data_IF_528483477994
#
_entry.id   IF_528483477994
#
_cell.length_a   1.000
_cell.length_b   1.000
_cell.length_c   1.000
_cell.angle_alpha   90.00
_cell.angle_beta   90.00
_cell.angle_gamma   90.00
#
_symmetry.space_group_name_H-M   'P 1'
#
loop_
_entity.id
_entity.type
_entity.pdbx_description
1 polymer ?
#
# COMPACT_ATOMS: atom_id res chain seq x y z
N UNK A 1 -60.82 10.28 -30.96
CA UNK A 1 -60.51 9.45 -29.77
C UNK A 1 -59.57 7.85 -29.81
N UNK A 2 -59.93 7.28 -30.65
CA UNK A 2 -59.12 5.80 -31.20
C UNK A 2 -57.81 6.26 -31.38
N UNK A 3 -57.80 7.17 -32.17
CA UNK A 3 -55.99 7.81 -32.88
C UNK A 3 -54.86 8.37 -31.63
N UNK A 4 -55.66 8.53 -30.75
CA UNK A 4 -54.73 8.98 -29.03
C UNK A 4 -54.84 7.97 -28.36
N UNK A 5 -55.75 6.89 -28.08
CA UNK A 5 -55.24 5.86 -27.76
C UNK A 5 -54.57 5.31 -27.73
N UNK A 6 -54.31 4.97 -29.46
CA UNK A 6 -53.40 3.89 -29.88
C UNK A 6 -52.06 4.74 -29.53
N UNK A 7 -51.87 6.00 -29.93
CA UNK A 7 -50.35 6.83 -28.92
C UNK A 7 -50.11 6.46 -27.81
N UNK A 8 -51.00 6.62 -27.17
CA UNK A 8 -50.75 6.65 -25.69
C UNK A 8 -50.15 5.10 -25.67
N UNK A 9 -51.09 4.10 -25.87
CA UNK A 9 -50.71 2.40 -26.08
C UNK A 9 -49.03 2.15 -26.40
N UNK A 10 -48.85 3.04 -27.22
CA UNK A 10 -47.50 3.05 -27.68
C UNK A 10 -46.31 3.65 -26.62
N UNK A 11 -46.74 4.58 -26.17
CA UNK A 11 -45.81 5.31 -25.20
C UNK A 11 -45.90 4.45 -24.19
N UNK A 12 -46.90 3.88 -23.78
CA UNK A 12 -46.75 3.27 -22.26
C UNK A 12 -45.64 1.61 -22.58
N UNK A 13 -46.27 1.45 -24.03
CA UNK A 13 -45.00 -0.05 -24.38
C UNK A 13 -43.41 0.56 -24.47
N UNK A 14 -42.95 1.80 -24.82
CA UNK A 14 -41.92 2.33 -25.11
C UNK A 14 -41.20 2.48 -23.27
N UNK A 15 -42.08 3.00 -22.69
CA UNK A 15 -42.08 3.23 -21.09
C UNK A 15 -41.71 2.80 -20.59
N UNK A 16 -42.68 0.98 -20.94
CA UNK A 16 -42.64 -0.34 -20.44
C UNK A 16 -40.90 -1.09 -20.71
N UNK A 17 -40.95 -1.17 -21.88
CA UNK A 17 -39.22 -1.26 -22.59
C UNK A 17 -38.64 -0.21 -21.48
N UNK A 18 -38.29 0.32 -21.70
CA UNK A 18 -37.17 1.45 -20.87
C UNK A 18 -37.24 1.11 -19.18
N UNK A 19 -38.13 0.99 -19.08
CA UNK A 19 -38.41 1.19 -17.38
C UNK A 19 -37.48 -0.84 -17.50
N UNK A 20 -37.74 -2.03 -17.80
CA UNK A 20 -37.13 -2.85 -17.89
C UNK A 20 -35.63 -2.82 -18.33
N UNK A 21 -35.39 -2.11 -19.45
CA UNK A 21 -33.96 -1.84 -19.68
C UNK A 21 -33.09 -1.38 -18.54
N UNK A 22 -33.63 -0.25 -17.83
CA UNK A 22 -32.99 0.39 -16.82
C UNK A 22 -33.25 -0.81 -15.48
N UNK A 23 -33.87 -1.04 -15.11
CA UNK A 23 -33.89 -2.45 -13.97
C UNK A 23 -32.60 -3.29 -14.18
N UNK A 24 -32.56 -4.17 -15.43
CA UNK A 24 -30.99 -5.18 -15.62
C UNK A 24 -30.10 -3.88 -15.78
N UNK A 25 -30.04 -3.29 -16.17
CA UNK A 25 -28.65 -1.55 -16.07
C UNK A 25 -28.27 -1.35 -14.73
N UNK A 26 -29.23 -1.60 -13.83
CA UNK A 26 -29.11 -0.75 -12.05
C UNK A 26 -28.46 -2.38 -11.54
N UNK A 27 -29.33 -3.78 -11.82
CA UNK A 27 -29.19 -4.57 -11.34
C UNK A 27 -27.72 -5.01 -11.61
N UNK A 28 -27.22 -5.14 -13.04
CA UNK A 28 -25.60 -4.96 -13.54
C UNK A 28 -24.63 -4.19 -12.86
N UNK A 29 -24.91 -2.85 -12.29
CA UNK A 29 -24.40 -1.80 -12.07
C UNK A 29 -24.39 -2.24 -10.17
N UNK A 30 -25.36 -2.80 -9.48
CA UNK A 30 -24.84 -3.24 -8.20
C UNK A 30 -24.43 -4.53 -7.73
N UNK A 31 -24.32 -5.15 -9.20
CA UNK A 31 -23.42 -6.43 -9.20
C UNK A 31 -22.12 -6.35 -9.17
N UNK A 32 -21.61 -5.24 -10.26
CA UNK A 32 -20.06 -4.51 -10.23
C UNK A 32 -20.11 -3.95 -9.03
N UNK A 33 -20.72 -2.88 -8.36
CA UNK A 33 -20.13 -2.33 -7.36
C UNK A 33 -19.87 -3.24 -5.85
N UNK A 34 -21.06 -4.40 -5.88
CA UNK A 34 -20.59 -5.47 -4.89
C UNK A 34 -19.47 -5.98 -4.70
N UNK A 35 -18.79 -6.38 -6.19
CA UNK A 35 -18.05 -7.32 -6.36
C UNK A 35 -16.61 -5.97 -6.03
N UNK A 36 -16.55 -5.01 -6.60
CA UNK A 36 -15.42 -3.81 -6.57
C UNK A 36 -15.04 -3.69 -4.90
N UNK A 37 -16.56 -3.28 -4.07
CA UNK A 37 -16.68 -3.03 -2.92
C UNK A 37 -15.52 -4.34 -1.96
N UNK A 38 -15.85 -5.76 -2.70
CA UNK A 38 -15.68 -6.78 -1.73
C UNK A 38 -13.87 -7.05 -2.55
N UNK A 39 -13.49 -7.01 -3.32
CA UNK A 39 -12.20 -6.37 -3.82
C UNK A 39 -11.44 -5.76 -3.01
N UNK A 40 -12.16 -4.16 -2.78
CA UNK A 40 -11.85 -3.12 -2.07
C UNK A 40 -11.05 -3.57 -0.35
N UNK A 41 -12.30 -4.37 0.18
CA UNK A 41 -12.20 -4.84 1.91
C UNK A 41 -10.77 -5.88 1.70
N UNK A 42 -10.90 -6.63 0.35
CA UNK A 42 -9.80 -7.62 0.79
C UNK A 42 -8.35 -7.04 0.19
N UNK A 43 -8.11 -6.04 -0.58
CA UNK A 43 -7.32 -4.88 -0.79
C UNK A 43 -6.86 -4.25 0.21
N UNK A 44 -7.63 -4.00 1.24
CA UNK A 44 -7.62 -2.61 2.55
C UNK A 44 -7.16 -3.55 3.74
N UNK A 45 -7.30 -4.94 4.11
CA UNK A 45 -7.23 -6.37 4.64
C UNK A 45 -5.24 -6.33 4.71
N UNK A 46 -5.41 -6.72 3.00
CA UNK A 46 -3.90 -6.91 3.00
C UNK A 46 -3.03 -5.41 3.49
N UNK A 47 -3.73 -4.58 2.93
CA UNK A 47 -2.44 -3.34 3.20
C UNK A 47 -2.08 -3.19 4.51
N UNK A 48 -3.32 -2.88 5.37
CA UNK A 48 -3.05 -3.40 6.60
C UNK A 48 -2.10 -4.77 7.45
N UNK A 49 -2.49 -5.65 6.74
CA UNK A 49 -1.35 -6.82 6.94
C UNK A 49 0.20 -6.50 7.07
N UNK A 50 0.20 -6.10 5.48
CA UNK A 50 1.78 -5.80 5.08
C UNK A 50 1.96 -4.46 5.99
N UNK A 51 1.33 -3.79 5.98
CA UNK A 51 2.08 -2.41 7.02
C UNK A 51 2.63 -2.93 8.50
N UNK A 52 1.60 -3.35 8.83
CA UNK A 52 1.68 -4.41 10.23
C UNK A 52 3.34 -4.72 9.98
N UNK A 53 3.80 -5.69 9.26
CA UNK A 53 4.37 -6.76 9.08
C UNK A 53 5.76 -5.85 8.46
N UNK A 54 6.07 -4.58 7.64
CA UNK A 54 6.40 -3.23 7.56
C UNK A 54 7.09 -3.30 9.10
N UNK A 55 6.55 -2.74 9.79
CA UNK A 55 6.50 -1.67 10.97
C UNK A 55 7.30 -2.82 12.23
N UNK A 56 7.40 -4.06 11.85
CA UNK A 56 7.97 -5.04 12.83
C UNK A 56 9.56 -5.16 12.03
N UNK A 57 9.61 -5.49 10.89
CA UNK A 57 10.43 -5.62 10.25
C UNK A 57 11.84 -4.00 10.36
N UNK A 58 11.32 -3.13 10.08
CA UNK A 58 12.07 -1.93 10.29
C UNK A 58 12.62 -2.09 11.90
N UNK A 59 11.57 -1.99 12.75
CA UNK A 59 11.96 -2.33 14.29
C UNK A 59 12.94 -3.17 14.52
N UNK A 60 12.79 -4.77 14.05
CA UNK A 60 13.69 -5.91 14.06
C UNK A 60 14.87 -5.46 13.22
N UNK A 61 14.77 -5.09 12.20
CA UNK A 61 16.35 -4.19 11.35
C UNK A 61 17.19 -3.78 12.38
N UNK A 62 16.49 -2.00 13.26
CA UNK A 62 16.92 -1.20 13.83
C UNK A 62 17.69 -1.93 15.20
N UNK A 63 16.78 -2.97 15.87
CA UNK A 63 17.58 -3.50 16.85
C UNK A 63 18.94 -4.68 16.51
N UNK A 64 18.18 -5.15 15.15
CA UNK A 64 19.79 -5.96 14.70
C UNK A 64 20.87 -5.12 14.56
N UNK A 65 20.98 -4.07 13.82
CA UNK A 65 22.15 -2.53 13.87
C UNK A 65 22.14 -2.46 14.97
N UNK A 66 22.24 -1.71 16.36
CA UNK A 66 22.37 -1.08 17.04
C UNK A 66 23.07 -2.40 18.02
N UNK A 67 22.48 -3.86 17.75
CA UNK A 67 22.93 -5.08 18.50
C UNK A 67 24.33 -5.13 17.64
N UNK A 68 24.79 -5.39 16.85
CA UNK A 68 25.85 -5.28 15.64
C UNK A 68 26.40 -4.22 15.93
N UNK A 69 26.43 -2.54 15.93
CA UNK A 69 27.43 -1.58 16.23
C UNK A 69 27.83 -1.81 17.73
N UNK A 70 27.00 -2.06 18.65
CA UNK A 70 27.38 -2.45 20.04
C UNK A 70 28.65 -2.38 20.45
N UNK A 71 29.07 -2.98 19.87
CA UNK A 71 30.78 -3.45 20.46
C UNK A 71 31.81 -2.47 19.75
N UNK A 72 31.34 -1.57 18.84
CA UNK A 72 32.31 -1.09 17.78
C UNK A 72 32.46 0.31 18.21
N UNK A 73 33.80 0.67 18.28
CA UNK A 73 34.22 1.88 18.45
C UNK A 73 34.11 3.20 16.83
N UNK A 74 33.56 4.40 17.49
CA UNK A 74 33.24 5.11 16.60
C UNK A 74 34.67 6.11 16.93
N UNK A 75 35.48 6.11 15.82
CA UNK A 75 36.89 7.32 16.47
C UNK A 75 36.27 8.36 15.74
N UNK A 76 36.52 9.36 16.23
CA UNK A 76 36.51 10.77 15.65
C UNK A 76 37.77 11.79 15.71
N UNK A 77 38.07 12.61 15.34
CA UNK A 77 38.70 13.62 15.10
C UNK A 77 40.08 13.59 15.31
N UNK A 78 40.35 12.12 13.86
CA UNK A 78 41.97 11.41 13.52
C UNK A 78 41.70 12.17 12.19
N UNK A 79 43.11 13.24 11.75
CA UNK A 79 43.33 13.82 10.62
C UNK A 79 43.65 12.24 9.31
N UNK A 80 42.71 12.11 8.24
CA UNK A 80 43.18 11.16 7.21
C UNK A 80 44.52 10.98 7.07
N UNK A 81 45.07 9.76 6.83
CA UNK A 81 46.28 9.69 6.65
C UNK A 81 47.57 9.69 8.01
N UNK A 82 46.45 10.04 9.12
CA UNK A 82 47.33 9.98 10.68
C UNK A 82 47.86 8.66 10.64
N UNK A 83 47.68 7.86 10.67
CA UNK A 83 48.27 6.18 10.70
C UNK A 83 49.73 5.67 10.00
N UNK A 84 49.98 6.85 8.86
CA UNK A 84 51.53 7.29 7.83
C UNK A 84 51.63 6.10 6.89
N UNK A 85 52.90 5.07 8.05
CA UNK A 85 53.05 3.59 7.59
C UNK A 85 52.67 2.35 8.57
N UNK A 86 52.26 2.99 9.56
CA UNK A 86 51.98 2.11 10.41
C UNK A 86 50.51 0.53 10.08
N UNK A 87 50.49 0.10 10.93
CA UNK A 87 49.72 -0.96 10.70
C UNK A 87 48.12 -0.45 11.17
N UNK A 88 47.19 0.00 10.91
CA UNK A 88 45.19 0.12 11.53
C UNK A 88 45.66 -0.35 13.06
N UNK A 89 46.32 -1.25 12.98
CA UNK A 89 46.12 -2.32 14.70
C UNK A 89 46.86 -1.41 15.62
N UNK A 90 47.93 -1.55 15.12
CA UNK A 90 48.83 -0.64 15.77
C UNK A 90 48.95 0.87 15.87
N UNK A 91 48.54 1.32 15.03
CA UNK A 91 48.14 2.95 15.04
C UNK A 91 46.84 3.07 16.28
N UNK A 92 45.89 2.51 16.29
CA UNK A 92 45.11 2.04 17.23
C UNK A 92 44.97 1.83 18.71
N UNK A 93 45.94 0.71 18.72
CA UNK A 93 46.03 0.58 19.89
C UNK A 93 46.73 1.46 20.96
N UNK A 94 47.83 2.48 19.99
CA UNK A 94 48.96 3.56 20.84
C UNK A 94 47.51 4.74 20.92
N UNK A 95 46.47 5.19 20.38
CA UNK A 95 45.46 5.74 20.80
C UNK A 95 44.17 5.27 21.49
N UNK A 96 44.13 4.73 21.98
CA UNK A 96 43.66 3.83 22.49
C UNK A 96 44.08 3.91 24.07
N UNK A 97 42.82 4.63 25.50
CA UNK A 97 43.98 4.22 26.39
C UNK A 97 44.06 2.72 27.37
#
# INVERSE_FOLDING_TARGET
MANSMAALECKVTDIKRDVSSNATRIEEAERCIHEAEKTLEKTDAAIISATKQIAYLESKTDDLENRGRRKNLRIFVIREGAEGKQSLFDFVNDKLP
#
